data_IF_920439530503
#
_entry.id   IF_920439530503
#
_cell.length_a   1.000
_cell.length_b   1.000
_cell.length_c   1.000
_cell.angle_alpha   90.00
_cell.angle_beta   90.00
_cell.angle_gamma   90.00
#
_symmetry.space_group_name_H-M   'P 1'
#
loop_
_entity.id
_entity.type
_entity.pdbx_description
1 polymer ?
#
# COMPACT_ATOMS: atom_id res chain seq x y z
N UNK A 1 14.71 -50.95 -1.85
CA UNK A 1 14.80 -50.07 -2.70
C UNK A 1 13.18 -48.85 -2.54
N UNK A 2 12.93 -48.02 -1.71
CA UNK A 2 11.76 -47.67 -0.80
C UNK A 2 11.42 -46.84 -1.99
N UNK A 3 10.89 -46.71 -2.22
CA UNK A 3 9.50 -46.01 -2.72
C UNK A 3 8.81 -44.83 -2.41
N UNK A 4 9.26 -43.64 -2.36
CA UNK A 4 8.70 -42.84 -1.56
C UNK A 4 7.41 -41.64 -2.85
N UNK A 5 6.36 -42.04 -2.07
CA UNK A 5 5.78 -41.68 -2.55
C UNK A 5 4.79 -40.25 -1.91
N UNK A 6 5.37 -39.10 -2.55
CA UNK A 6 5.25 -37.82 -2.53
C UNK A 6 3.16 -37.41 -2.64
N UNK A 7 2.61 -37.08 -1.54
CA UNK A 7 1.59 -36.93 -1.77
C UNK A 7 1.67 -35.44 -1.73
N UNK A 8 1.38 -34.69 -2.75
CA UNK A 8 1.29 -33.20 -2.85
C UNK A 8 -0.01 -33.01 -2.36
N UNK A 9 0.25 -32.14 -0.85
CA UNK A 9 -0.91 -31.99 -0.21
C UNK A 9 -1.33 -30.73 -1.36
N UNK A 10 -2.80 -30.75 -1.26
CA UNK A 10 -3.38 -29.93 -2.18
C UNK A 10 -3.39 -27.90 -1.60
N UNK A 11 -2.62 -27.22 -2.22
CA UNK A 11 -2.63 -25.86 -2.23
C UNK A 11 -3.84 -25.12 -2.00
N UNK A 12 -4.29 -25.22 -0.71
CA UNK A 12 -5.38 -24.74 0.08
C UNK A 12 -4.58 -23.08 0.19
N UNK A 13 -5.60 -22.32 -0.94
CA UNK A 13 -5.63 -20.62 -1.04
C UNK A 13 -5.96 -20.62 0.38
N UNK A 14 -4.88 -19.91 0.65
CA UNK A 14 -4.56 -18.97 2.54
C UNK A 14 -4.82 -17.74 1.82
N UNK A 15 -5.16 -17.06 3.40
CA UNK A 15 -5.81 -15.39 2.72
C UNK A 15 -4.16 -15.18 3.24
N UNK A 16 -3.85 -14.00 2.39
CA UNK A 16 -2.52 -12.99 2.32
C UNK A 16 -1.92 -13.33 3.98
N UNK A 17 -0.71 -13.79 4.15
CA UNK A 17 0.42 -13.80 4.49
C UNK A 17 0.39 -12.81 5.61
N UNK A 18 -0.64 -13.04 6.50
CA UNK A 18 -0.33 -12.45 7.86
C UNK A 18 0.87 -12.18 8.83
N UNK A 19 1.36 -11.10 8.89
CA UNK A 19 2.49 -11.31 9.79
C UNK A 19 2.21 -10.30 10.97
N UNK A 20 3.52 -10.63 12.35
CA UNK A 20 3.88 -10.13 13.59
C UNK A 20 5.04 -9.60 13.33
N UNK A 21 5.07 -8.58 14.48
CA UNK A 21 6.46 -7.68 14.30
C UNK A 21 7.21 -8.49 15.40
N UNK A 22 8.77 -8.95 15.39
CA UNK A 22 9.51 -9.02 16.64
C UNK A 22 9.38 -8.43 17.60
N UNK A 23 9.47 -8.44 18.40
CA UNK A 23 9.22 -7.61 19.92
C UNK A 23 10.77 -7.42 20.47
N UNK A 24 11.70 -7.78 19.45
CA UNK A 24 13.33 -7.31 19.75
C UNK A 24 13.77 -6.80 18.41
N UNK A 25 13.43 -7.27 17.27
CA UNK A 25 14.00 -6.26 15.98
C UNK A 25 13.15 -5.72 15.36
N UNK A 26 12.31 -6.09 15.40
CA UNK A 26 10.63 -5.36 14.86
C UNK A 26 10.28 -5.82 13.26
N UNK A 27 11.50 -6.94 12.96
CA UNK A 27 11.11 -7.78 11.56
C UNK A 27 10.16 -8.49 11.69
N UNK A 28 9.28 -8.29 10.28
CA UNK A 28 8.24 -8.81 9.89
C UNK A 28 8.15 -10.39 9.81
N UNK A 29 7.50 -10.92 10.71
CA UNK A 29 7.53 -12.35 10.93
C UNK A 29 6.63 -13.21 11.02
N UNK A 30 6.05 -13.88 9.71
CA UNK A 30 5.43 -14.97 8.84
C UNK A 30 4.60 -15.47 9.84
N UNK A 31 3.10 -14.97 10.24
CA UNK A 31 2.48 -16.05 11.43
C UNK A 31 2.32 -17.43 10.93
N UNK A 32 2.98 -18.40 11.38
CA UNK A 32 2.55 -19.90 10.73
C UNK A 32 1.00 -20.74 11.98
N UNK A 33 0.73 -21.74 11.07
CA UNK A 33 -0.12 -22.52 11.81
C UNK A 33 0.58 -23.54 12.31
N UNK A 34 0.91 -24.39 13.58
CA UNK A 34 0.90 -25.94 13.68
C UNK A 34 -0.61 -26.79 13.38
N UNK A 35 -0.11 -28.05 13.02
CA UNK A 35 -0.63 -29.33 13.27
C UNK A 35 -2.48 -29.07 13.87
N UNK A 36 -2.02 -28.57 15.27
CA UNK A 36 -3.34 -28.32 15.77
C UNK A 36 -3.68 -27.04 15.99
N UNK A 37 -3.64 -26.24 14.68
CA UNK A 37 -4.17 -24.85 14.85
C UNK A 37 -3.89 -23.56 15.71
N UNK A 38 -2.47 -24.12 16.01
CA UNK A 38 -1.87 -22.89 16.80
C UNK A 38 -0.66 -22.35 16.19
N UNK A 39 -0.99 -20.90 16.40
CA UNK A 39 -0.01 -20.05 16.05
C UNK A 39 0.99 -19.77 16.39
N UNK A 40 2.19 -19.59 15.96
CA UNK A 40 3.36 -19.44 16.08
C UNK A 40 4.47 -18.50 15.04
N UNK A 41 5.54 -17.75 15.47
CA UNK A 41 6.11 -17.33 14.64
C UNK A 41 7.81 -17.58 14.87
N UNK A 42 8.46 -17.55 14.02
CA UNK A 42 10.08 -17.56 14.11
C UNK A 42 10.48 -16.26 13.53
N UNK A 43 11.68 -15.58 14.80
CA UNK A 43 12.98 -14.82 13.98
C UNK A 43 14.12 -15.79 13.62
N UNK A 44 14.15 -15.93 12.91
CA UNK A 44 15.74 -16.00 12.60
C UNK A 44 17.03 -15.59 13.16
N UNK A 45 16.51 -14.00 12.54
CA UNK A 45 17.61 -12.93 13.22
C UNK A 45 17.90 -12.92 14.66
N UNK A 46 16.89 -12.78 15.47
CA UNK A 46 17.15 -12.82 17.31
C UNK A 46 16.88 -14.65 17.93
N UNK A 47 16.87 -15.49 17.08
CA UNK A 47 16.88 -16.56 17.33
C UNK A 47 15.50 -16.70 17.88
N UNK A 48 14.48 -15.93 18.19
CA UNK A 48 13.34 -15.45 19.31
C UNK A 48 12.04 -16.63 18.23
N UNK A 49 11.56 -17.63 19.10
CA UNK A 49 10.49 -17.99 18.51
C UNK A 49 9.01 -17.89 19.59
N UNK A 50 8.14 -17.09 19.00
CA UNK A 50 6.57 -16.74 19.46
C UNK A 50 5.77 -18.03 19.63
N UNK A 51 5.07 -18.33 20.46
CA UNK A 51 3.91 -19.27 20.38
C UNK A 51 2.60 -18.71 20.88
N UNK A 52 1.53 -18.33 20.11
CA UNK A 52 0.05 -17.77 20.78
C UNK A 52 -0.49 -19.36 21.28
N UNK A 53 -0.73 -19.29 22.68
CA UNK A 53 -0.89 -20.11 23.31
C UNK A 53 -2.64 -19.80 24.52
N UNK A 54 -3.39 -20.63 24.48
CA UNK A 54 -4.45 -19.99 24.92
C UNK A 54 -5.68 -19.54 24.33
N UNK A 55 -6.87 -19.84 25.17
CA UNK A 55 -8.46 -18.99 24.10
C UNK A 55 -8.28 -17.63 24.34
N UNK A 56 -7.46 -17.09 25.65
CA UNK A 56 -7.42 -15.46 25.25
C UNK A 56 -6.43 -15.12 24.66
N UNK A 57 -4.88 -15.71 24.51
CA UNK A 57 -3.75 -14.97 23.66
C UNK A 57 -4.07 -15.18 22.35
N UNK A 58 -5.25 -16.58 22.07
CA UNK A 58 -5.23 -16.71 20.42
C UNK A 58 -6.27 -15.53 19.61
N UNK A 59 -7.25 -15.19 20.89
CA UNK A 59 -8.17 -14.48 21.03
C UNK A 59 -7.71 -13.03 20.23
N UNK A 60 -6.56 -12.48 21.68
CA UNK A 60 -5.93 -11.34 21.18
C UNK A 60 -5.08 -10.97 19.86
N UNK A 61 -4.08 -12.14 19.77
CA UNK A 61 -3.96 -12.22 18.10
C UNK A 61 -4.78 -11.56 17.11
N UNK A 62 -5.69 -12.81 17.16
CA UNK A 62 -7.05 -12.09 16.09
C UNK A 62 -7.43 -11.04 16.25
N UNK A 63 -7.09 -10.32 17.13
CA UNK A 63 -8.44 -8.97 17.27
C UNK A 63 -7.20 -7.83 16.67
N UNK A 64 -6.05 -7.99 17.13
CA UNK A 64 -4.83 -7.06 16.53
C UNK A 64 -4.69 -7.17 15.01
N UNK A 65 -4.44 -8.23 14.30
CA UNK A 65 -4.58 -8.47 13.29
C UNK A 65 -5.63 -8.01 12.38
N UNK A 66 -7.04 -8.37 12.55
CA UNK A 66 -7.96 -7.46 12.13
C UNK A 66 -8.22 -6.28 12.20
N UNK A 67 -7.65 -5.57 13.34
CA UNK A 67 -7.43 -4.37 13.68
C UNK A 67 -6.30 -3.11 12.56
N UNK A 68 -5.52 -4.22 12.38
CA UNK A 68 -4.39 -3.71 11.54
C UNK A 68 -4.93 -4.10 10.11
N UNK A 69 -5.49 -4.73 9.96
CA UNK A 69 -5.94 -5.02 8.14
C UNK A 69 -7.01 -3.89 8.03
N UNK A 70 -7.98 -3.51 9.22
CA UNK A 70 -8.62 -2.27 8.84
C UNK A 70 -8.17 -0.96 8.87
N UNK A 71 -6.40 -0.89 9.60
CA UNK A 71 -5.99 0.16 9.32
C UNK A 71 -5.20 0.39 7.91
N UNK A 72 -4.63 -0.77 7.66
CA UNK A 72 -3.98 -0.60 6.05
C UNK A 72 -5.45 -1.10 5.27
N UNK A 73 -6.10 -1.23 5.38
CA UNK A 73 -7.29 -1.46 4.18
C UNK A 73 -7.98 -0.14 4.10
N UNK A 74 -7.87 0.19 5.41
CA UNK A 74 -7.98 2.10 5.28
C UNK A 74 -6.94 3.19 4.71
N UNK A 75 -5.65 2.98 5.13
CA UNK A 75 -4.51 2.90 4.20
C UNK A 75 -4.75 3.08 2.78
N UNK A 76 -5.06 1.81 2.25
CA UNK A 76 -5.78 1.86 0.82
C UNK A 76 -6.51 2.21 -0.20
N UNK A 77 -7.68 1.75 1.29
CA UNK A 77 -9.51 2.77 0.30
C UNK A 77 -8.67 4.54 1.14
N UNK A 78 -7.99 5.07 1.26
CA UNK A 78 -7.64 6.17 1.45
C UNK A 78 -6.08 6.63 0.81
N UNK A 79 -5.87 6.18 -0.41
CA UNK A 79 -5.48 7.21 -1.61
C UNK A 79 -6.72 8.19 -1.16
N UNK A 80 -6.16 9.12 -0.22
CA UNK A 80 -7.52 10.10 0.04
C UNK A 80 -7.74 10.59 -1.21
N UNK A 81 -9.10 11.46 -1.86
CA UNK A 81 -9.42 11.96 -3.24
C UNK A 81 -8.02 12.94 -3.57
N UNK A 82 -7.57 13.87 -1.98
CA UNK A 82 -6.85 14.62 -1.97
C UNK A 82 -5.22 14.16 -2.21
N UNK A 83 -4.53 13.43 -2.13
CA UNK A 83 -3.67 12.70 -2.64
C UNK A 83 -3.86 12.46 -4.02
N UNK A 84 -4.59 11.42 -4.33
CA UNK A 84 -5.06 11.39 -6.37
C UNK A 84 -5.03 11.91 -6.57
N UNK A 85 -5.54 13.68 -6.39
CA UNK A 85 -5.54 14.86 -6.71
C UNK A 85 -4.27 15.52 -6.98
N UNK A 86 -3.58 15.20 -5.91
CA UNK A 86 -2.27 15.57 -6.15
C UNK A 86 -1.30 14.80 -6.66
N UNK A 87 -0.97 13.62 -6.72
CA UNK A 87 -0.27 13.02 -7.80
C UNK A 87 -0.72 13.28 -9.00
N UNK A 88 -1.94 13.61 -9.23
CA UNK A 88 -2.35 14.08 -10.89
C UNK A 88 -1.57 15.55 -11.03
N UNK A 89 -1.31 16.44 -10.51
CA UNK A 89 -1.02 17.57 -10.53
C UNK A 89 0.47 17.26 -10.71
N UNK A 90 0.97 16.61 -9.75
CA UNK A 90 2.74 16.43 -9.83
C UNK A 90 2.65 15.93 -11.34
N UNK A 91 1.81 15.02 -11.90
CA UNK A 91 2.00 14.63 -13.00
C UNK A 91 1.90 15.06 -14.64
N UNK A 92 0.47 16.15 -14.10
CA UNK A 92 0.79 17.27 -15.26
C UNK A 92 1.81 18.48 -15.38
N UNK A 93 2.35 18.62 -14.45
CA UNK A 93 3.43 19.67 -13.74
C UNK A 93 4.51 18.84 -14.93
N UNK A 94 4.54 17.78 -14.53
CA UNK A 94 5.97 16.85 -15.32
C UNK A 94 5.77 16.74 -16.49
N UNK A 95 4.84 16.93 -17.26
CA UNK A 95 4.36 16.75 -18.56
C UNK A 95 4.38 18.27 -19.00
N UNK A 96 4.19 19.13 -18.23
CA UNK A 96 4.55 20.79 -19.12
C UNK A 96 5.47 20.70 -19.13
N UNK A 97 6.53 20.50 -18.24
CA UNK A 97 7.88 20.84 -18.09
C UNK A 97 8.37 20.32 -19.54
N UNK A 98 8.44 18.73 -20.11
CA UNK A 98 8.65 18.11 -21.46
C UNK A 98 8.27 18.99 -22.22
N UNK A 99 6.83 19.29 -22.20
CA UNK A 99 6.29 20.12 -23.50
C UNK A 99 6.85 21.70 -23.51
N UNK A 100 7.07 22.38 -22.57
CA UNK A 100 8.13 23.52 -22.86
C UNK A 100 9.49 23.39 -22.69
N UNK A 101 9.82 21.98 -22.60
CA UNK A 101 10.99 22.16 -23.36
C UNK A 101 11.28 21.68 -24.90
N UNK A 102 10.42 21.26 -25.46
CA UNK A 102 10.12 21.27 -27.03
C UNK A 102 9.39 22.10 -27.46
N UNK A 103 9.16 23.10 -26.59
CA UNK A 103 9.10 24.66 -27.27
C UNK A 103 10.19 25.03 -28.32
N UNK A 104 10.22 25.61 -30.16
CA UNK A 104 11.27 25.68 -30.60
C UNK A 104 11.14 26.88 -30.00
N UNK A 105 12.21 27.43 -29.92
CA UNK A 105 12.39 29.29 -29.91
C UNK A 105 12.50 30.06 -31.23
N UNK A 106 12.27 29.57 -32.09
CA UNK A 106 12.62 29.60 -33.51
C UNK A 106 11.22 29.79 -34.29
N UNK A 107 10.48 28.92 -34.33
CA UNK A 107 8.86 29.11 -34.29
C UNK A 107 8.00 28.90 -33.69
N UNK A 108 6.77 29.33 -33.78
CA UNK A 108 5.95 29.11 -32.84
C UNK A 108 4.82 27.86 -33.21
N UNK A 109 4.34 26.97 -32.79
CA UNK A 109 3.54 25.97 -32.69
C UNK A 109 2.17 26.50 -32.07
N UNK A 110 1.61 26.46 -32.68
CA UNK A 110 0.12 26.85 -32.13
C UNK A 110 -0.98 25.96 -31.32
N UNK A 111 -0.15 24.19 -31.63
CA UNK A 111 -0.68 23.11 -31.61
C UNK A 111 -0.20 23.27 -29.83
N UNK A 112 1.48 23.15 -29.94
CA UNK A 112 1.80 23.17 -28.75
C UNK A 112 1.81 24.09 -27.69
N UNK A 113 1.00 25.62 -27.67
CA UNK A 113 1.43 26.30 -27.02
C UNK A 113 -0.63 26.18 -26.50
N UNK A 114 -1.01 25.59 -27.46
CA UNK A 114 -2.95 25.15 -26.86
C UNK A 114 -2.04 24.00 -26.29
N UNK A 115 -1.94 22.86 -26.39
CA UNK A 115 -1.50 21.82 -25.62
C UNK A 115 -0.87 22.19 -24.28
N UNK A 116 0.00 22.99 -24.06
CA UNK A 116 0.49 23.67 -22.68
C UNK A 116 -0.35 24.28 -22.26
N UNK A 117 -1.61 25.67 -22.81
CA UNK A 117 -2.55 26.25 -21.62
C UNK A 117 -3.77 25.16 -21.56
N UNK A 118 -3.83 24.02 -22.16
CA UNK A 118 -5.04 23.05 -21.67
C UNK A 118 -4.85 22.42 -20.33
N UNK A 119 -2.80 21.83 -20.33
CA UNK A 119 -2.42 21.55 -19.37
C UNK A 119 -2.63 22.17 -18.05
N UNK A 120 -2.59 23.49 -18.50
CA UNK A 120 -2.51 24.77 -17.39
C UNK A 120 -4.01 24.97 -16.76
N UNK A 121 -5.01 24.72 -17.44
CA UNK A 121 -6.13 24.70 -17.12
C UNK A 121 -6.24 23.30 -16.05
N UNK A 122 -5.97 22.44 -16.02
CA UNK A 122 -5.77 21.29 -15.52
C UNK A 122 -5.42 21.40 -14.50
N UNK A 123 -4.26 21.87 -13.97
CA UNK A 123 -3.50 22.15 -13.05
C UNK A 123 -4.23 23.11 -12.28
N UNK A 124 -4.47 24.15 -13.05
CA UNK A 124 -5.52 25.01 -11.70
C UNK A 124 -6.66 24.74 -10.94
N UNK A 125 -7.21 23.62 -12.24
CA UNK A 125 -9.34 23.35 -11.84
C UNK A 125 -8.50 22.33 -10.36
N UNK A 126 -7.38 21.43 -10.57
CA UNK A 126 -7.46 20.19 -9.40
C UNK A 126 -6.60 21.05 -8.36
N UNK A 127 -6.21 21.82 -8.68
CA UNK A 127 -5.25 23.34 -7.67
C UNK A 127 -6.65 23.80 -6.48
N UNK A 128 -7.56 23.59 -7.03
CA UNK A 128 -8.90 24.61 -6.54
C UNK A 128 -9.78 23.13 -5.95
N UNK A 129 -9.73 22.18 -6.32
CA UNK A 129 -9.81 21.28 -5.82
C UNK A 129 -9.08 20.64 -4.52
N UNK A 130 -7.86 20.72 -4.51
CA UNK A 130 -7.34 20.41 -3.02
C UNK A 130 -8.11 21.56 -2.27
N UNK A 131 -7.54 22.83 -2.54
CA UNK A 131 -7.84 23.91 -1.79
C UNK A 131 -9.42 23.76 -0.96
N UNK A 132 -10.51 23.18 -1.94
CA UNK A 132 -11.31 23.05 -0.94
C UNK A 132 -12.01 21.53 -0.24
N UNK A 133 -10.74 21.01 -0.55
CA UNK A 133 -11.02 19.37 -0.08
C UNK A 133 -10.00 19.77 1.47
N UNK A 134 -9.00 20.32 1.45
CA UNK A 134 -8.21 21.28 2.83
C UNK A 134 -8.88 21.87 3.61
N UNK A 135 -10.15 22.68 2.73
CA UNK A 135 -11.00 23.85 4.11
C UNK A 135 -12.37 23.34 4.41
N UNK A 136 -12.57 22.00 4.37
CA UNK A 136 -13.76 20.85 4.80
C UNK A 136 -13.27 20.18 5.73
N UNK A 137 -11.92 19.72 6.71
CA UNK A 137 -11.28 19.19 7.52
C UNK A 137 -11.29 19.94 8.98
N UNK A 138 -12.11 21.01 9.24
CA UNK A 138 -12.67 21.72 10.39
C UNK A 138 -14.17 21.90 10.47
N UNK A 139 -14.99 21.50 11.33
CA UNK A 139 -16.13 21.32 10.76
C UNK A 139 -16.48 20.16 11.96
#
# INVERSE_FOLDING_TARGET
MANVNVTLAEEATTPEHRTFPCPLCSAQLELRESRSNKPYCVCNTCGLQIFFRGKVGISRLGKLLEERDRIIGRGMAIASPAIATFERVEQLRAHKNELQRRRSLIFADDDLEHTISAVDREIASLQLLLEQMSGTSTG
#
